data_IF_719499086911
#
_entry.id   IF_719499086911
#
_cell.length_a   1.000
_cell.length_b   1.000
_cell.length_c   1.000
_cell.angle_alpha   90.00
_cell.angle_beta   90.00
_cell.angle_gamma   90.00
#
_symmetry.space_group_name_H-M   'P 1'
#
loop_
_entity.id
_entity.type
_entity.pdbx_description
1 polymer ?
#
# COMPACT_ATOMS: atom_id res chain seq x y z
N UNK A 1 25.21 11.11 19.66
CA UNK A 1 24.45 10.42 18.70
C UNK A 1 23.53 9.83 18.98
N UNK A 2 22.35 9.77 18.53
CA UNK A 2 21.10 8.66 18.82
C UNK A 2 21.10 7.11 17.86
N UNK A 3 20.79 6.25 18.76
CA UNK A 3 21.41 4.96 17.79
C UNK A 3 20.03 5.42 16.94
N UNK A 4 20.57 4.13 15.76
CA UNK A 4 20.05 3.96 14.47
C UNK A 4 19.32 3.03 14.64
N UNK A 5 18.05 3.04 15.23
CA UNK A 5 16.77 1.98 15.15
C UNK A 5 16.56 1.59 14.44
N UNK A 6 15.93 2.40 12.97
CA UNK A 6 15.60 2.24 11.39
C UNK A 6 16.68 1.45 11.00
N UNK A 7 18.15 1.28 11.14
CA UNK A 7 18.81 1.48 10.48
C UNK A 7 19.14 -1.04 10.84
N UNK A 8 19.41 -0.27 12.17
CA UNK A 8 19.14 -2.12 12.68
C UNK A 8 17.63 -3.15 12.72
N UNK A 9 16.52 -2.29 12.56
CA UNK A 9 15.31 -3.19 11.87
C UNK A 9 15.21 -3.75 10.49
N UNK A 10 15.90 -2.35 10.21
CA UNK A 10 16.21 -2.58 8.26
C UNK A 10 16.88 -3.89 7.94
N UNK A 11 17.82 -4.06 8.84
CA UNK A 11 19.26 -4.56 8.64
C UNK A 11 18.56 -6.30 9.23
N UNK A 12 17.63 -6.35 10.31
CA UNK A 12 16.98 -7.74 11.14
C UNK A 12 16.01 -8.05 9.73
N UNK A 13 15.21 -7.07 9.52
CA UNK A 13 14.38 -7.25 8.18
C UNK A 13 14.84 -8.35 6.83
N UNK A 14 16.11 -7.71 6.47
CA UNK A 14 16.60 -7.52 5.29
C UNK A 14 17.00 -9.15 5.85
N UNK A 15 17.72 -9.28 6.84
CA UNK A 15 18.06 -10.94 7.08
C UNK A 15 17.05 -12.01 7.22
N UNK A 16 15.86 -11.46 7.60
CA UNK A 16 14.69 -12.31 7.65
C UNK A 16 14.09 -12.92 6.41
N UNK A 17 14.51 -11.94 5.34
CA UNK A 17 13.86 -11.93 4.22
C UNK A 17 14.83 -12.84 3.34
N UNK A 18 16.21 -12.51 3.25
CA UNK A 18 17.66 -13.51 3.12
C UNK A 18 17.28 -14.89 3.30
N UNK A 19 17.00 -15.40 4.97
CA UNK A 19 16.88 -16.73 5.51
C UNK A 19 15.99 -17.44 5.20
N UNK A 20 14.55 -16.74 4.45
CA UNK A 20 13.12 -17.02 4.43
C UNK A 20 12.66 -17.37 6.11
N UNK A 21 12.52 -16.64 6.74
CA UNK A 21 11.93 -17.00 8.31
C UNK A 21 10.56 -16.84 7.80
N UNK A 22 10.05 -17.63 8.21
CA UNK A 22 8.26 -17.67 8.47
C UNK A 22 7.72 -17.08 8.93
N UNK A 23 6.50 -16.67 8.88
CA UNK A 23 5.86 -15.94 9.85
C UNK A 23 5.15 -16.86 10.89
N UNK A 24 4.87 -16.95 11.88
CA UNK A 24 4.83 -17.79 13.08
C UNK A 24 3.04 -18.14 12.81
N UNK A 25 2.36 -19.12 12.99
CA UNK A 25 0.77 -19.31 13.06
C UNK A 25 0.16 -19.79 14.23
N UNK A 26 -0.62 -19.03 14.77
CA UNK A 26 -1.06 -19.38 16.35
C UNK A 26 -2.66 -19.62 15.57
N UNK A 27 -3.23 -20.48 15.43
CA UNK A 27 -4.34 -20.56 15.06
C UNK A 27 -5.28 -20.59 16.22
N UNK A 28 -6.50 -19.82 16.55
CA UNK A 28 -7.87 -19.72 17.06
C UNK A 28 -8.95 -20.52 16.94
N UNK A 29 -8.78 -21.14 17.40
CA UNK A 29 -10.02 -22.43 17.11
C UNK A 29 -11.58 -21.66 16.54
N UNK A 30 -11.71 -20.33 17.27
CA UNK A 30 -12.75 -20.06 17.38
C UNK A 30 -12.85 -18.85 15.42
N UNK A 31 -11.86 -18.88 15.21
CA UNK A 31 -11.54 -18.23 14.12
C UNK A 31 -11.86 -19.18 12.57
N UNK A 32 -11.76 -20.13 13.05
CA UNK A 32 -12.16 -21.63 11.72
C UNK A 32 -13.21 -21.18 11.59
N UNK A 33 -13.47 -21.28 9.91
CA UNK A 33 -14.28 -20.89 9.37
C UNK A 33 -14.84 -19.18 9.21
N UNK A 34 -13.72 -18.48 9.87
CA UNK A 34 -14.18 -17.31 9.75
C UNK A 34 -14.01 -16.67 8.71
N UNK A 35 -14.28 -15.86 7.38
CA UNK A 35 -14.06 -15.30 6.48
C UNK A 35 -14.26 -13.51 6.37
N UNK A 36 -12.93 -13.06 6.23
CA UNK A 36 -12.99 -11.27 6.13
C UNK A 36 -12.37 -11.29 5.01
N UNK A 37 -13.13 -10.09 4.24
CA UNK A 37 -12.79 -9.25 3.46
C UNK A 37 -12.18 -8.70 3.42
N UNK A 38 -10.43 -7.31 2.63
CA UNK A 38 -10.00 -6.69 3.53
C UNK A 38 -9.71 -5.66 1.62
N UNK A 39 -10.39 -4.35 2.06
CA UNK A 39 -10.08 -3.44 1.07
C UNK A 39 -9.38 -2.68 1.13
N UNK A 40 -8.09 -2.66 -0.22
CA UNK A 40 -6.82 -2.60 -0.33
C UNK A 40 -5.92 -2.82 0.86
N UNK A 41 -4.73 -3.18 -0.30
CA UNK A 41 -3.65 -3.57 0.11
C UNK A 41 -2.67 -2.75 0.49
N UNK A 42 -2.87 -1.61 0.98
CA UNK A 42 -1.63 -0.75 1.48
C UNK A 42 -1.58 -1.60 3.12
N UNK A 43 -0.11 -0.67 3.83
CA UNK A 43 0.37 -1.37 5.14
C UNK A 43 -0.68 -1.65 5.89
N UNK A 44 -1.73 -0.49 6.33
CA UNK A 44 -3.18 -1.20 7.35
C UNK A 44 -3.84 -2.82 6.61
N UNK A 45 -3.89 -2.81 5.11
CA UNK A 45 -4.52 -4.06 4.89
C UNK A 45 -3.57 -5.15 4.83
N UNK A 46 -2.36 -5.09 4.47
CA UNK A 46 -1.44 -6.50 4.42
C UNK A 46 -1.33 -6.56 5.90
N UNK A 47 -1.55 -5.98 6.83
CA UNK A 47 -1.25 -6.02 8.44
C UNK A 47 -2.14 -6.78 9.08
N UNK A 48 -3.51 -5.99 8.51
CA UNK A 48 -4.96 -7.14 9.21
C UNK A 48 -5.01 -7.77 8.62
N UNK A 49 -4.26 -8.53 6.93
CA UNK A 49 -4.28 -9.75 6.15
C UNK A 49 -4.08 -10.79 7.34
N UNK A 50 -2.51 -10.18 7.54
CA UNK A 50 -1.28 -10.99 7.93
C UNK A 50 -1.83 -11.48 9.81
N UNK A 51 -2.11 -10.54 10.17
CA UNK A 51 -2.51 -11.08 11.62
C UNK A 51 -4.00 -11.59 11.93
N UNK A 52 -5.39 -11.87 10.98
CA UNK A 52 -6.14 -12.69 10.79
C UNK A 52 -5.85 -13.77 10.28
N UNK A 53 -5.05 -14.04 9.51
CA UNK A 53 -4.44 -15.43 8.54
C UNK A 53 -3.57 -16.00 9.29
N UNK A 54 -2.64 -15.93 10.09
CA UNK A 54 -1.78 -15.84 11.40
C UNK A 54 -2.69 -16.81 12.58
N UNK A 55 -3.91 -16.78 12.67
CA UNK A 55 -5.12 -17.13 13.83
C UNK A 55 -6.34 -17.56 12.86
N UNK A 56 -5.90 -18.15 11.82
CA UNK A 56 -6.92 -19.29 11.04
C UNK A 56 -7.93 -18.95 10.49
N UNK A 57 -8.11 -17.42 10.08
CA UNK A 57 -9.20 -17.01 9.63
C UNK A 57 -8.91 -16.71 7.91
N UNK A 58 -10.34 -17.11 7.05
CA UNK A 58 -9.76 -17.06 5.65
C UNK A 58 -9.97 -15.25 5.47
N UNK A 59 -8.78 -15.05 5.02
CA UNK A 59 -8.92 -13.35 4.24
C UNK A 59 -8.74 -13.27 2.61
N UNK A 60 -9.31 -13.10 1.81
CA UNK A 60 -9.54 -12.04 0.23
C UNK A 60 -9.12 -10.52 0.89
N UNK A 61 -7.98 -10.06 0.08
CA UNK A 61 -7.97 -8.71 -0.34
C UNK A 61 -8.21 -8.50 -1.57
N UNK A 62 -8.89 -7.44 -1.59
CA UNK A 62 -9.42 -6.75 -2.78
C UNK A 62 -8.56 -5.70 -2.72
N UNK A 63 -7.85 -5.26 -4.06
CA UNK A 63 -7.00 -4.00 -4.21
C UNK A 63 -7.56 -3.12 -6.13
N UNK A 64 -7.54 -1.85 -5.99
CA UNK A 64 -8.00 -1.80 -6.77
C UNK A 64 -6.81 -1.24 -8.18
N UNK A 65 -6.19 -1.45 -7.49
CA UNK A 65 -4.63 -1.90 -8.68
C UNK A 65 -3.86 -3.33 -9.25
N UNK A 66 -3.01 -3.17 -10.31
CA UNK A 66 -2.74 -4.41 -10.90
C UNK A 66 -1.54 -4.65 -9.85
N UNK A 67 -0.95 -4.32 -8.59
CA UNK A 67 -0.21 -4.87 -7.87
C UNK A 67 -0.32 -4.12 -6.70
N UNK A 68 0.06 -4.70 -5.01
CA UNK A 68 -0.48 -5.08 -4.04
C UNK A 68 0.96 -4.22 -3.49
N UNK A 69 0.45 -3.61 -1.84
CA UNK A 69 1.08 -2.54 -1.44
C UNK A 69 1.10 -1.44 -1.11
N UNK A 70 -0.12 -0.74 -1.99
CA UNK A 70 -1.24 0.94 -2.15
C UNK A 70 0.52 1.48 -2.38
N UNK A 71 0.89 2.94 -1.56
CA UNK A 71 1.45 3.49 -1.58
C UNK A 71 2.90 3.23 -1.09
N UNK A 72 3.14 1.68 -0.61
CA UNK A 72 4.75 1.41 -0.93
C UNK A 72 5.41 0.95 -2.38
N UNK A 73 4.15 0.52 -2.68
CA UNK A 73 4.62 -0.36 -4.04
C UNK A 73 4.50 1.30 -5.51
N UNK A 74 3.63 2.26 -5.35
CA UNK A 74 2.77 3.09 -5.88
C UNK A 74 3.46 4.39 -6.10
N UNK A 75 3.43 4.92 -4.74
CA UNK A 75 3.70 6.01 -4.33
C UNK A 75 5.09 6.57 -4.29
N UNK A 76 5.57 5.49 -3.17
CA UNK A 76 7.20 5.65 -2.86
C UNK A 76 8.16 5.62 -3.60
N UNK A 77 9.07 6.63 -4.02
CA UNK A 77 9.84 6.40 -5.36
C UNK A 77 11.22 5.47 -4.75
N UNK A 78 11.11 4.18 -5.40
CA UNK A 78 12.88 3.27 -5.41
C UNK A 78 13.76 3.40 -4.49
N UNK A 79 14.35 4.82 -4.72
CA UNK A 79 15.28 5.38 -4.40
C UNK A 79 14.99 5.35 -2.86
N UNK A 80 13.86 5.70 -2.32
CA UNK A 80 13.88 5.40 -1.02
C UNK A 80 13.02 4.48 -0.28
N UNK A 81 12.72 3.25 -1.24
CA UNK A 81 12.11 2.18 -0.79
C UNK A 81 12.22 1.22 -1.99
N UNK A 82 12.79 0.23 -1.74
CA UNK A 82 13.51 -0.73 -2.89
C UNK A 82 12.07 -1.46 -2.78
N UNK A 83 11.69 -1.56 -4.64
CA UNK A 83 10.46 -2.60 -4.81
C UNK A 83 10.53 -3.99 -4.50
N UNK A 84 11.67 -4.64 -4.77
CA UNK A 84 12.15 -5.80 -4.04
C UNK A 84 11.67 -6.10 -2.38
N UNK A 85 12.27 -5.00 -1.67
CA UNK A 85 11.91 -5.38 -0.32
C UNK A 85 10.41 -5.51 -0.17
N UNK A 86 9.95 -4.49 0.04
CA UNK A 86 7.98 -4.40 -0.69
C UNK A 86 7.64 -5.69 -1.31
N UNK A 87 7.78 -6.47 -2.41
CA UNK A 87 7.11 -7.24 -3.17
C UNK A 87 7.54 -8.72 -2.23
N UNK A 88 9.29 -8.76 -1.67
CA UNK A 88 9.03 -10.16 -0.76
C UNK A 88 8.50 -10.08 0.28
N UNK A 89 8.43 -8.68 0.86
CA UNK A 89 7.28 -9.14 2.62
C UNK A 89 6.24 -9.21 2.10
N UNK A 90 5.60 -8.65 0.78
CA UNK A 90 4.09 -8.82 0.57
C UNK A 90 3.80 -10.68 0.34
N UNK A 91 5.03 -11.16 -0.28
CA UNK A 91 5.11 -12.54 -0.54
C UNK A 91 4.75 -13.45 1.40
N UNK A 92 5.52 -13.06 1.44
CA UNK A 92 5.79 -13.59 3.05
C UNK A 92 4.20 -13.70 4.10
N UNK A 93 3.63 -12.17 3.36
CA UNK A 93 2.10 -12.48 3.73
C UNK A 93 0.93 -13.47 3.34
N UNK A 94 1.30 -13.36 1.88
CA UNK A 94 0.51 -14.40 1.01
C UNK A 94 0.72 -15.09 1.38
N UNK A 95 1.80 -16.23 1.89
CA UNK A 95 2.23 -17.32 2.00
C UNK A 95 1.32 -17.96 3.53
N UNK A 96 0.96 -16.94 4.08
CA UNK A 96 -0.13 -17.24 5.18
C UNK A 96 -1.76 -18.22 4.30
N UNK A 97 -1.00 -18.11 3.35
CA UNK A 97 -2.64 -18.20 2.80
C UNK A 97 -3.68 -17.29 2.40
N UNK A 98 -3.36 -15.77 2.62
CA UNK A 98 -3.92 -14.73 2.09
C UNK A 98 -4.61 -14.73 0.59
N UNK A 99 -5.74 -14.67 0.22
CA UNK A 99 -6.27 -14.58 -1.12
C UNK A 99 -5.91 -13.46 -1.54
N UNK A 100 -5.57 -12.98 -3.01
CA UNK A 100 -6.03 -11.52 -3.60
C UNK A 100 -6.92 -11.40 -4.58
N UNK A 101 -7.74 -10.24 -4.94
CA UNK A 101 -8.33 -9.79 -6.25
C UNK A 101 -7.88 -8.69 -6.19
N UNK A 102 -6.91 -8.29 -7.60
CA UNK A 102 -6.35 -7.35 -8.02
C UNK A 102 -7.39 -6.64 -9.03
N UNK A 103 -7.23 -5.33 -9.32
CA UNK A 103 -8.08 -4.79 -10.10
C UNK A 103 -9.59 -4.58 -9.64
N UNK A 104 -10.19 -4.21 -8.85
CA UNK A 104 -11.07 -4.47 -8.18
C UNK A 104 -11.14 -3.24 -7.10
N UNK A 105 -12.36 -2.16 -7.41
CA UNK A 105 -12.29 -0.85 -7.35
C UNK A 105 -13.56 -1.13 -6.15
N UNK A 106 -13.85 -0.29 -5.19
CA UNK A 106 -14.99 -0.39 -4.46
C UNK A 106 -15.89 0.92 -4.97
N UNK A 107 -16.92 0.59 -5.28
CA UNK A 107 -17.78 1.82 -6.00
C UNK A 107 -17.82 1.78 -7.06
N UNK A 108 -17.19 1.05 -7.96
CA UNK A 108 -16.72 1.25 -9.35
C UNK A 108 -16.97 -0.27 -10.08
N UNK A 109 -16.27 -1.49 -9.72
CA UNK A 109 -16.30 -3.27 -9.52
C UNK A 109 -17.31 -4.07 -8.41
N UNK A 110 -17.40 -3.38 -7.33
CA UNK A 110 -18.04 -4.04 -6.11
C UNK A 110 -18.72 -3.30 -5.53
N UNK A 111 -19.77 -3.02 -4.68
CA UNK A 111 -20.42 -2.82 -3.48
C UNK A 111 -19.71 -3.09 -1.95
N UNK A 112 -19.93 -2.34 -1.09
CA UNK A 112 -19.89 -3.05 0.16
C UNK A 112 -20.51 -3.84 0.89
N UNK A 113 -22.09 -3.39 0.22
CA UNK A 113 -23.27 -4.84 0.74
C UNK A 113 -22.88 -5.75 0.02
N UNK A 114 -22.24 -6.22 -1.08
CA UNK A 114 -21.58 -7.50 -2.03
C UNK A 114 -21.06 -8.43 -0.64
N UNK A 115 -19.85 -7.92 -0.42
CA UNK A 115 -19.17 -8.57 0.57
C UNK A 115 -19.93 -8.74 1.69
N UNK A 116 -20.53 -7.52 2.36
CA UNK A 116 -21.37 -8.15 3.77
C UNK A 116 -22.02 -8.98 3.68
N UNK A 117 -22.49 -9.26 2.34
CA UNK A 117 -23.52 -10.76 2.27
C UNK A 117 -23.05 -11.89 2.30
N UNK A 118 -21.53 -11.78 1.87
CA UNK A 118 -20.37 -13.08 1.63
C UNK A 118 -19.32 -13.17 2.74
N UNK A 119 -18.83 -12.45 3.20
CA UNK A 119 -18.05 -12.47 4.55
C UNK A 119 -18.19 -12.33 5.89
N UNK A 120 -17.77 -12.37 7.18
CA UNK A 120 -18.47 -12.90 8.58
C UNK A 120 -18.12 -11.14 8.98
N UNK A 121 -17.12 -10.54 8.00
CA UNK A 121 -16.47 -9.27 8.39
C UNK A 121 -16.01 -7.99 6.61
N UNK A 122 -15.92 -7.27 6.86
CA UNK A 122 -15.43 -6.12 6.27
C UNK A 122 -14.39 -4.95 6.86
N UNK A 123 -12.95 -5.14 6.17
CA UNK A 123 -11.70 -3.94 6.80
C UNK A 123 -11.56 -3.10 5.60
N UNK A 124 -12.13 -1.77 5.61
CA UNK A 124 -11.62 -0.92 4.86
C UNK A 124 -10.53 -0.36 5.18
N UNK A 125 -9.32 -0.51 4.27
CA UNK A 125 -8.30 0.01 4.51
C UNK A 125 -7.50 0.77 3.27
N UNK A 126 -8.58 1.92 2.24
CA UNK A 126 -8.41 2.11 1.26
C UNK A 126 -7.39 3.47 1.07
N UNK A 127 -6.92 4.13 2.67
CA UNK A 127 -6.11 5.21 2.69
C UNK A 127 -6.80 6.50 1.92
N UNK A 128 -6.13 7.82 1.86
CA UNK A 128 -6.26 9.01 1.57
C UNK A 128 -5.41 9.71 0.82
N UNK A 129 -5.19 8.96 -0.69
CA UNK A 129 -4.55 9.42 -1.69
C UNK A 129 -5.07 9.94 -2.64
N UNK A 130 -6.08 11.07 -2.29
CA UNK A 130 -6.79 12.07 -3.45
C UNK A 130 -6.01 13.48 -2.79
N UNK A 131 -5.42 14.12 -4.60
CA UNK A 131 -4.89 15.03 -4.29
C UNK A 131 -5.63 16.19 -3.54
N UNK A 132 -5.11 16.90 -2.20
CA UNK A 132 -5.34 18.14 -1.68
C UNK A 132 -5.55 19.30 -2.78
N UNK A 133 -6.52 19.93 -2.65
CA UNK A 133 -6.93 21.04 -3.49
C UNK A 133 -6.46 22.46 -2.86
N UNK A 134 -6.06 23.19 -3.68
CA UNK A 134 -5.60 24.78 -3.00
C UNK A 134 -6.24 25.59 -3.35
N UNK A 135 -7.31 25.37 -3.66
CA UNK A 135 -8.35 26.49 -3.88
C UNK A 135 -7.94 28.18 -4.39
N UNK A 136 -6.66 28.10 -5.08
CA UNK A 136 -6.00 29.24 -5.29
C UNK A 136 -6.12 29.39 -7.24
N UNK A 137 -6.81 30.33 -7.77
CA UNK A 137 -6.63 30.96 -9.39
C UNK A 137 -5.70 29.97 -9.87
N UNK A 138 -5.91 29.49 -10.99
CA UNK A 138 -4.92 28.79 -11.75
C UNK A 138 -4.51 27.50 -11.52
N UNK A 139 -5.33 26.99 -10.48
CA UNK A 139 -5.15 25.36 -9.70
C UNK A 139 -5.39 24.21 -11.09
N UNK A 140 -6.27 24.74 -12.23
CA UNK A 140 -6.65 23.87 -13.20
C UNK A 140 -5.52 23.87 -14.27
N UNK A 141 -4.71 24.83 -14.43
CA UNK A 141 -4.19 24.96 -15.62
C UNK A 141 -3.34 24.15 -15.73
N UNK A 142 -3.12 23.92 -17.34
CA UNK A 142 -1.88 23.09 -17.86
C UNK A 142 -0.52 23.21 -16.95
N UNK A 143 0.18 21.95 -16.66
CA UNK A 143 1.14 22.08 -16.29
C UNK A 143 1.07 21.92 -14.82
N UNK A 144 -0.05 22.17 -13.94
CA UNK A 144 -0.27 21.79 -12.70
C UNK A 144 -1.00 20.56 -12.31
N UNK A 145 0.03 19.93 -11.10
CA UNK A 145 -0.05 18.25 -11.10
C UNK A 145 -0.02 18.27 -9.75
N UNK A 146 -1.26 17.35 -9.05
CA UNK A 146 -1.23 16.41 -7.90
C UNK A 146 -0.20 15.92 -7.83
N UNK A 147 0.59 16.16 -6.84
CA UNK A 147 2.54 15.59 -6.88
C UNK A 147 1.99 13.86 -6.46
N UNK A 148 0.60 13.48 -5.61
CA UNK A 148 0.65 12.18 -4.83
C UNK A 148 0.14 11.59 -6.20
N UNK A 149 -0.85 12.43 -6.92
CA UNK A 149 -1.15 11.69 -8.23
C UNK A 149 0.17 11.28 -9.03
N UNK A 150 1.04 11.79 -9.27
CA UNK A 150 1.99 11.95 -10.34
C UNK A 150 2.79 10.47 -9.68
N UNK A 151 3.23 10.62 -8.56
CA UNK A 151 3.86 9.51 -8.03
C UNK A 151 2.89 8.33 -8.14
N UNK A 152 1.81 8.07 -7.30
CA UNK A 152 0.83 6.93 -7.83
C UNK A 152 1.06 6.04 -8.93
N UNK A 153 0.57 6.81 -9.85
CA UNK A 153 0.54 6.71 -11.44
C UNK A 153 2.03 6.66 -12.38
N UNK A 154 2.93 6.91 -11.84
CA UNK A 154 3.93 7.50 -12.66
C UNK A 154 3.75 8.15 -13.48
N UNK A 155 2.94 9.35 -13.44
CA UNK A 155 2.28 9.93 -14.49
C UNK A 155 3.53 11.51 -14.82
N UNK A 156 4.93 11.50 -14.88
CA UNK A 156 5.22 12.69 -14.80
C UNK A 156 5.46 13.13 -16.13
N UNK A 157 5.41 14.42 -16.47
CA UNK A 157 5.52 15.04 -17.79
C UNK A 157 6.66 14.66 -17.85
N UNK A 158 7.33 14.64 -19.67
CA UNK A 158 8.92 15.38 -19.43
C UNK A 158 8.95 17.05 -19.01
N UNK A 159 10.06 16.86 -18.38
CA UNK A 159 11.00 17.87 -17.48
C UNK A 159 11.67 18.50 -18.46
N UNK A 160 12.39 17.40 -19.47
CA UNK A 160 13.73 18.59 -19.76
C UNK A 160 13.86 20.03 -20.60
N UNK A 161 14.62 20.83 -19.89
CA UNK A 161 14.51 22.52 -20.22
C UNK A 161 13.30 23.25 -19.45
N UNK A 162 12.92 22.61 -18.80
CA UNK A 162 11.62 23.39 -17.52
C UNK A 162 12.50 23.42 -16.24
N UNK A 163 11.61 24.67 -15.97
CA UNK A 163 11.73 24.95 -14.57
C UNK A 163 10.01 24.60 -14.07
N UNK A 164 10.49 23.80 -12.91
CA UNK A 164 9.52 22.92 -12.14
C UNK A 164 9.70 23.64 -10.66
N UNK A 165 8.31 23.68 -9.92
CA UNK A 165 7.88 24.74 -8.96
C UNK A 165 7.40 23.68 -8.27
N UNK A 166 7.71 23.00 -7.18
CA UNK A 166 6.87 22.19 -6.10
C UNK A 166 6.65 23.17 -4.62
N UNK A 167 5.19 22.60 -4.66
CA UNK A 167 4.29 23.46 -3.46
C UNK A 167 3.63 22.65 -2.41
N UNK A 168 4.73 22.80 -1.38
CA UNK A 168 4.71 21.81 -0.36
C UNK A 168 6.36 21.30 0.25
N UNK A 169 6.29 20.77 1.75
CA UNK A 169 6.89 20.72 2.49
C UNK A 169 7.18 19.37 2.93
N UNK A 170 6.44 18.70 2.42
CA UNK A 170 6.24 17.14 3.25
C UNK A 170 6.83 15.90 2.38
N UNK A 171 7.21 14.60 2.41
CA UNK A 171 7.83 13.55 1.89
C UNK A 171 7.17 13.52 0.65
N UNK A 172 5.92 13.98 0.17
CA UNK A 172 5.11 14.17 -1.31
C UNK A 172 6.46 15.13 -2.24
N UNK A 173 6.62 16.20 -1.53
CA UNK A 173 6.80 17.29 -2.43
C UNK A 173 8.47 16.61 -2.09
N UNK A 174 9.26 16.03 -1.35
CA UNK A 174 10.51 15.77 -1.81
C UNK A 174 10.99 14.73 -2.61
N UNK A 175 9.88 13.62 -2.58
CA UNK A 175 9.87 12.80 -3.53
C UNK A 175 9.34 12.99 -4.81
N UNK A 176 8.44 14.08 -5.39
CA UNK A 176 8.27 14.56 -6.35
C UNK A 176 9.18 15.60 -7.26
N UNK A 177 9.96 16.15 -6.04
CA UNK A 177 11.21 16.91 -6.51
C UNK A 177 12.62 16.34 -7.18
N UNK A 178 12.87 15.03 -6.62
CA UNK A 178 13.42 13.85 -6.99
C UNK A 178 13.56 12.93 -7.80
N UNK A 179 12.13 13.07 -8.11
CA UNK A 179 11.41 11.84 -9.33
C UNK A 179 11.65 12.78 -10.76
#
# INVERSE_FOLDING_TARGET
EPVSIGAMEAYIGDLSIENNYELSIEVDERAKDKRVAVIGSGPAGLTCAAFLARRGVKVTIYEKHDKLGGLLTHGIPDFRLPREVVEKTIEKILDLGVETKLNQELGRDFEIEDLAKKYDAVFVAIGANIPAKMNVEGEGLEGVYGGNYLLEYNKHPNYTGKKVAIIGGGNVAMDSART
#
